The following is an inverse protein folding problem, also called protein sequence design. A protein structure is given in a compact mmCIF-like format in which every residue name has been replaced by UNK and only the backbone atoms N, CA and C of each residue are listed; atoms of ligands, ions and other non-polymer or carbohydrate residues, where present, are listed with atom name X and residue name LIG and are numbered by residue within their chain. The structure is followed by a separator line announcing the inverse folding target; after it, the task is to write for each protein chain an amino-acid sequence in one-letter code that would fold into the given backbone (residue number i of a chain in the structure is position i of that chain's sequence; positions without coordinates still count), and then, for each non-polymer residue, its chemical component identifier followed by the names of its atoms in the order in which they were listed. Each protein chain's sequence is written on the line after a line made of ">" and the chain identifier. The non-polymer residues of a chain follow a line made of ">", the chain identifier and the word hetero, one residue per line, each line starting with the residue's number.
data_IF_053168886469
#
_entry.id   IF_053168886469
#
_cell.length_a   1.000
_cell.length_b   1.000
_cell.length_c   1.000
_cell.angle_alpha   90.00
_cell.angle_beta   90.00
_cell.angle_gamma   90.00
#
_symmetry.space_group_name_H-M   'P 1'
#
loop_
_entity.id
_entity.type
_entity.pdbx_description
1 polymer ?
#
# COMPACT_ATOMS: atom_id res chain seq x y z
N UNK A 1 58.71 -57.04 11.62
CA UNK A 1 59.35 -56.14 12.14
C UNK A 1 59.75 -55.16 10.72
N UNK A 2 59.11 -53.77 11.05
CA UNK A 2 59.32 -52.36 11.07
C UNK A 2 58.76 -51.79 10.69
N UNK A 3 58.74 -50.82 12.20
CA UNK A 3 57.98 -49.78 12.55
C UNK A 3 58.99 -48.00 11.68
N UNK A 4 57.59 -47.49 11.57
CA UNK A 4 58.14 -46.19 11.03
C UNK A 4 56.13 -45.29 11.47
N UNK A 5 55.72 -45.00 12.57
CA UNK A 5 56.39 -43.72 13.37
C UNK A 5 56.26 -42.17 12.40
N UNK A 6 55.46 -41.88 12.90
CA UNK A 6 55.00 -40.14 13.13
C UNK A 6 55.10 -39.39 11.97
N UNK A 7 53.51 -38.75 11.75
CA UNK A 7 53.72 -37.00 12.15
C UNK A 7 52.39 -36.66 11.63
N UNK A 8 51.32 -35.38 12.31
CA UNK A 8 49.86 -35.43 11.96
C UNK A 8 50.05 -33.63 11.31
N UNK A 9 50.17 -33.71 9.72
CA UNK A 9 50.00 -32.47 8.67
C UNK A 9 49.37 -32.79 8.10
N UNK A 10 48.04 -33.56 7.99
CA UNK A 10 47.19 -32.96 6.97
C UNK A 10 45.39 -32.76 7.67
N UNK A 11 46.03 -31.64 8.71
CA UNK A 11 44.39 -30.92 9.01
C UNK A 11 44.22 -29.58 8.54
N UNK A 12 45.08 -29.79 7.35
CA UNK A 12 44.20 -28.48 6.14
C UNK A 12 43.98 -29.25 5.15
N UNK A 13 42.94 -28.58 4.05
CA UNK A 13 42.71 -29.32 2.83
C UNK A 13 41.98 -30.20 3.20
N UNK A 14 40.25 -30.21 3.44
CA UNK A 14 39.33 -30.73 2.26
C UNK A 14 37.93 -29.93 3.18
N UNK A 15 37.99 -28.82 3.55
CA UNK A 15 36.69 -28.01 3.51
C UNK A 15 36.45 -27.40 2.03
N UNK A 16 35.56 -28.30 1.41
CA UNK A 16 34.80 -28.13 0.04
C UNK A 16 33.41 -28.59 0.52
N UNK A 17 32.82 -27.61 0.42
CA UNK A 17 31.20 -27.48 -0.07
C UNK A 17 30.37 -28.78 -1.23
N UNK A 18 29.43 -28.89 -0.14
CA UNK A 18 28.13 -29.23 -1.06
C UNK A 18 27.42 -28.63 0.21
N UNK A 19 27.37 -27.70 -0.14
CA UNK A 19 25.77 -27.02 -0.02
C UNK A 19 25.01 -26.68 -0.90
N UNK A 20 24.36 -27.86 -1.26
CA UNK A 20 23.32 -28.17 -2.24
C UNK A 20 22.18 -27.09 -2.04
N UNK A 21 22.74 -25.51 -2.47
CA UNK A 21 21.61 -24.96 -2.76
C UNK A 21 20.60 -25.02 -3.95
N UNK A 22 19.85 -25.65 -4.01
CA UNK A 22 18.41 -25.84 -4.61
C UNK A 22 17.75 -25.00 -5.15
N UNK A 23 18.49 -23.68 -6.08
CA UNK A 23 17.87 -22.64 -6.34
C UNK A 23 16.64 -23.16 -7.53
N UNK A 24 15.59 -23.54 -6.97
CA UNK A 24 14.30 -24.01 -7.39
C UNK A 24 13.60 -22.40 -8.10
N UNK A 25 14.72 -22.12 -9.86
CA UNK A 25 14.09 -21.10 -10.75
C UNK A 25 13.06 -21.57 -11.29
N UNK A 26 11.73 -21.11 -10.22
CA UNK A 26 10.75 -20.99 -10.91
C UNK A 26 10.44 -19.71 -11.98
N UNK A 27 10.75 -20.12 -13.59
CA UNK A 27 10.33 -19.71 -14.45
C UNK A 27 8.80 -19.74 -13.96
N UNK A 28 8.41 -19.67 -13.33
CA UNK A 28 6.58 -19.46 -13.95
C UNK A 28 6.88 -18.37 -14.93
N UNK A 29 6.97 -18.70 -16.23
CA UNK A 29 6.38 -18.06 -17.84
C UNK A 29 4.44 -18.40 -17.17
N UNK A 30 4.15 -17.52 -16.58
CA UNK A 30 2.78 -17.40 -16.50
C UNK A 30 2.50 -15.75 -17.59
N UNK A 31 2.14 -15.87 -18.35
CA UNK A 31 1.67 -14.80 -19.32
C UNK A 31 0.39 -14.20 -18.26
N UNK A 32 0.71 -13.70 -17.37
CA UNK A 32 -0.56 -13.08 -16.92
C UNK A 32 -1.04 -12.18 -17.64
N UNK A 33 -2.07 -12.38 -18.78
CA UNK A 33 -3.10 -10.51 -18.91
C UNK A 33 -3.88 -10.02 -18.40
N UNK A 34 -4.05 -10.63 -16.95
CA UNK A 34 -4.51 -9.74 -16.14
C UNK A 34 -3.62 -9.62 -15.03
N UNK A 35 -3.49 -7.84 -15.37
CA UNK A 35 -2.65 -6.82 -14.27
C UNK A 35 -3.45 -7.21 -12.89
N UNK A 36 -2.65 -6.46 -11.95
CA UNK A 36 -3.47 -6.90 -10.21
C UNK A 36 -4.64 -6.68 -10.05
N UNK A 37 -5.68 -7.39 -9.63
CA UNK A 37 -7.03 -7.50 -8.80
C UNK A 37 -6.78 -7.32 -7.63
N UNK A 38 -8.12 -6.66 -6.34
CA UNK A 38 -7.78 -6.76 -5.62
C UNK A 38 -7.27 -7.32 -4.34
N UNK A 39 -7.78 -8.81 -4.86
CA UNK A 39 -7.60 -9.68 -3.86
C UNK A 39 -5.91 -9.66 -4.25
N UNK A 40 -5.01 -10.27 -5.28
CA UNK A 40 -3.50 -9.86 -5.73
C UNK A 40 -2.79 -8.87 -5.63
N UNK A 41 -3.49 -7.80 -5.33
CA UNK A 41 -2.65 -6.56 -5.39
C UNK A 41 -2.11 -6.92 -4.17
N UNK A 42 -2.02 -7.70 -2.84
CA UNK A 42 -1.66 -7.35 -1.28
C UNK A 42 -1.47 -8.98 -0.64
N UNK A 43 -1.26 -9.72 -1.82
CA UNK A 43 -1.06 -11.51 -1.79
C UNK A 43 0.48 -11.26 -1.57
N UNK A 44 0.74 -12.18 -0.27
CA UNK A 44 2.24 -12.42 0.25
C UNK A 44 2.79 -11.03 0.62
N UNK A 45 2.14 -10.15 0.89
CA UNK A 45 2.68 -8.52 1.75
C UNK A 45 2.35 -8.58 2.95
N UNK A 46 3.23 -8.12 3.67
CA UNK A 46 3.29 -7.99 5.07
C UNK A 46 2.93 -6.09 5.15
N UNK A 47 2.18 -5.64 6.18
CA UNK A 47 1.94 -3.80 5.47
C UNK A 47 2.05 -3.63 6.51
N UNK A 48 2.39 -2.56 7.37
CA UNK A 48 2.61 -1.92 8.40
C UNK A 48 1.62 -0.36 7.93
N UNK A 49 0.70 -0.16 8.84
CA UNK A 49 0.53 1.15 9.05
C UNK A 49 1.61 2.34 9.08
N UNK A 50 2.14 2.13 10.17
CA UNK A 50 3.04 3.26 10.54
C UNK A 50 3.71 3.81 9.02
N UNK A 51 4.27 2.80 7.69
CA UNK A 51 4.81 3.30 6.79
C UNK A 51 3.87 3.72 5.67
N UNK A 52 1.85 3.81 6.02
CA UNK A 52 1.62 4.58 5.31
C UNK A 52 1.57 6.19 5.81
N UNK A 53 1.62 6.19 7.19
CA UNK A 53 1.47 7.32 7.31
C UNK A 53 2.46 8.32 6.83
N UNK A 54 2.01 9.67 7.06
CA UNK A 54 2.03 10.93 6.07
C UNK A 54 1.53 11.15 4.98
N UNK A 55 2.21 12.05 4.30
CA UNK A 55 1.73 12.75 2.99
C UNK A 55 2.33 12.12 1.78
N UNK A 56 1.23 11.68 0.73
CA UNK A 56 1.80 11.12 -0.11
C UNK A 56 1.38 11.98 -1.47
N UNK A 57 2.00 12.08 -2.34
CA UNK A 57 1.58 13.16 -3.65
C UNK A 57 1.37 12.05 -4.71
N UNK A 58 0.43 12.43 -5.80
CA UNK A 58 -0.01 11.27 -6.60
C UNK A 58 1.06 11.51 -7.84
N UNK A 59 1.61 10.61 -8.53
CA UNK A 59 2.85 11.21 -9.30
C UNK A 59 2.25 10.76 -10.48
N UNK A 60 0.78 10.12 -10.92
CA UNK A 60 0.79 9.83 -12.08
C UNK A 60 -0.94 9.46 -12.51
N UNK A 61 -1.51 9.78 -12.84
CA UNK A 61 -3.03 9.27 -13.46
C UNK A 61 -3.07 8.95 -14.96
N UNK A 62 -3.45 7.61 -15.17
CA UNK A 62 -3.60 7.20 -16.72
C UNK A 62 -4.25 8.54 -17.83
N UNK A 63 -4.97 9.37 -17.14
CA UNK A 63 -5.55 10.91 -18.34
C UNK A 63 -4.64 11.24 -19.12
N UNK A 64 -3.46 10.98 -18.33
CA UNK A 64 -2.37 12.43 -18.28
C UNK A 64 -1.07 11.73 -19.09
N UNK A 65 -1.14 11.70 -20.56
CA UNK A 65 -0.37 10.60 -21.01
C UNK A 65 0.87 11.39 -21.12
N UNK A 66 1.35 12.36 -20.54
CA UNK A 66 2.57 13.51 -20.82
C UNK A 66 2.97 14.64 -19.81
N UNK A 67 2.24 14.67 -18.90
CA UNK A 67 2.63 15.73 -17.84
C UNK A 67 2.31 15.46 -16.72
N UNK A 68 2.94 15.46 -15.72
CA UNK A 68 2.72 15.49 -14.35
C UNK A 68 1.82 16.01 -14.41
N UNK A 69 0.20 15.67 -13.42
CA UNK A 69 -0.75 17.07 -12.81
C UNK A 69 0.14 17.78 -11.93
N UNK A 70 -0.15 19.52 -12.85
CA UNK A 70 -0.08 20.70 -11.89
C UNK A 70 -0.37 21.01 -11.10
N UNK A 71 -1.71 19.99 -10.47
CA UNK A 71 -2.51 20.08 -9.34
C UNK A 71 -2.04 19.18 -8.20
N UNK A 72 -1.91 19.57 -7.15
CA UNK A 72 -1.40 19.04 -6.05
C UNK A 72 -2.44 17.73 -5.49
N UNK A 73 -2.55 16.74 -6.11
CA UNK A 73 -3.42 15.35 -5.46
C UNK A 73 -2.38 15.08 -4.49
N UNK A 74 -3.04 15.62 -3.41
CA UNK A 74 -2.14 15.00 -2.33
C UNK A 74 -3.03 13.84 -1.38
N UNK A 75 -2.60 12.46 -0.46
CA UNK A 75 -3.36 12.09 0.50
C UNK A 75 -2.67 11.90 1.37
N UNK A 76 -3.22 12.46 2.82
CA UNK A 76 -2.81 12.01 3.62
C UNK A 76 -3.37 11.16 4.82
N UNK A 77 -2.25 10.39 5.92
CA UNK A 77 -2.70 9.08 6.36
C UNK A 77 -1.87 9.50 7.90
N UNK A 78 -2.95 9.33 8.79
CA UNK A 78 -2.42 9.60 9.92
C UNK A 78 -3.27 8.66 11.11
N UNK A 79 -2.65 8.00 12.02
CA UNK A 79 -3.00 7.33 13.12
C UNK A 79 -3.93 7.93 13.53
N UNK A 80 -5.27 6.62 13.94
CA UNK A 80 -6.31 6.98 14.71
C UNK A 80 -6.32 6.76 15.70
N UNK A 81 -6.24 7.69 16.77
CA UNK A 81 -6.05 7.51 18.11
C UNK A 81 -6.94 7.00 18.65
N UNK A 82 -6.81 6.26 20.32
CA UNK A 82 -8.31 6.13 20.87
C UNK A 82 -9.20 6.87 21.46
N UNK A 83 -8.93 8.36 21.57
CA UNK A 83 -10.19 9.28 21.79
C UNK A 83 -10.91 9.52 20.37
N UNK A 84 -10.40 9.52 19.41
CA UNK A 84 -10.56 9.90 18.35
C UNK A 84 -11.77 8.98 17.57
N UNK A 85 -11.45 7.52 18.02
CA UNK A 85 -12.19 6.20 17.70
C UNK A 85 -13.43 6.26 18.42
N UNK A 86 -13.24 6.33 19.45
CA UNK A 86 -14.64 6.42 20.33
C UNK A 86 -15.37 7.94 20.42
N UNK A 87 -14.75 8.60 19.84
CA UNK A 87 -15.68 10.39 19.59
C UNK A 87 -16.49 9.85 17.97
N UNK A 88 -15.95 8.99 17.61
CA UNK A 88 -16.39 8.82 16.02
C UNK A 88 -17.82 7.42 16.30
N UNK A 89 -16.85 6.25 17.26
CA UNK A 89 -18.18 5.28 17.42
C UNK A 89 -19.71 5.62 18.04
N UNK A 90 -19.58 6.92 19.64
CA UNK A 90 -20.32 7.42 19.79
C UNK A 90 -21.69 8.31 18.19
N UNK A 91 -20.81 9.20 17.57
CA UNK A 91 -21.07 9.95 16.70
C UNK A 91 -22.02 8.97 15.73
N UNK A 92 -21.49 8.32 15.32
CA UNK A 92 -22.30 7.64 14.08
C UNK A 92 -22.60 5.93 14.05
N UNK A 93 -21.89 5.34 15.42
CA UNK A 93 -22.34 4.05 14.90
C UNK A 93 -23.67 2.85 15.17
N UNK A 94 -24.29 3.78 15.31
CA UNK A 94 -25.87 3.88 14.87
C UNK A 94 -26.46 3.96 13.67
N UNK A 95 -25.57 4.65 12.78
CA UNK A 95 -25.13 4.63 11.18
C UNK A 95 -24.30 3.59 10.50
N UNK A 96 -23.54 3.06 11.28
CA UNK A 96 -22.86 2.47 10.49
C UNK A 96 -22.64 0.67 10.65
N UNK A 97 -23.03 0.04 9.98
CA UNK A 97 -23.29 -1.33 10.14
C UNK A 97 -22.45 -2.16 9.83
N UNK A 98 -21.82 -3.22 10.59
CA UNK A 98 -20.65 -4.13 10.24
C UNK A 98 -19.34 -3.54 10.22
N UNK A 99 -18.48 -2.39 11.01
CA UNK A 99 -17.83 -1.94 11.04
C UNK A 99 -17.01 -2.31 12.32
N UNK A 100 -15.99 -2.86 12.51
CA UNK A 100 -15.04 -3.44 13.55
C UNK A 100 -14.14 -2.09 13.87
N UNK A 101 -14.53 -1.52 15.03
CA UNK A 101 -14.43 -0.11 15.63
C UNK A 101 -12.33 -0.19 16.18
N UNK A 102 -12.41 -1.74 16.62
CA UNK A 102 -10.87 -2.22 17.19
C UNK A 102 -9.99 -1.80 15.65
N UNK A 103 -10.30 -2.33 14.92
CA UNK A 103 -9.49 -2.22 13.84
C UNK A 103 -9.59 -1.04 13.00
N UNK A 104 -9.84 0.17 13.13
CA UNK A 104 -10.05 1.15 12.87
C UNK A 104 -8.96 2.04 13.27
N UNK A 105 -8.05 2.24 12.09
CA UNK A 105 -6.13 2.16 12.81
C UNK A 105 -5.82 3.27 11.96
N UNK A 106 -6.12 3.82 10.48
CA UNK A 106 -5.83 4.91 9.32
C UNK A 106 -6.98 5.53 9.29
N UNK A 107 -6.57 6.97 9.14
CA UNK A 107 -7.58 7.98 9.08
C UNK A 107 -6.60 8.82 7.31
N UNK A 108 -7.23 8.72 6.58
CA UNK A 108 -6.68 9.12 4.96
C UNK A 108 -7.63 10.34 4.78
N UNK A 109 -6.92 11.67 4.40
CA UNK A 109 -7.80 13.08 4.11
C UNK A 109 -6.82 13.00 2.85
N UNK A 110 -8.23 13.90 1.54
CA UNK A 110 -7.98 13.90 0.56
C UNK A 110 -8.64 15.49 0.05
N UNK A 111 -8.11 16.58 0.32
CA UNK A 111 -6.70 16.66 -0.16
C UNK A 111 -6.03 16.73 0.99
N UNK A 112 -4.48 16.26 1.00
CA UNK A 112 -3.64 16.44 2.75
C UNK A 112 -4.04 17.86 2.88
N UNK A 113 -3.49 17.72 4.78
CA UNK A 113 -4.22 19.01 4.86
C UNK A 113 -3.38 20.31 4.55
N UNK A 114 -2.19 20.08 3.99
CA UNK A 114 -1.18 21.06 3.60
C UNK A 114 -2.25 22.25 2.26
N UNK A 115 -2.60 21.59 1.67
CA UNK A 115 -3.58 22.18 0.63
C UNK A 115 -4.71 23.45 0.56
N UNK A 116 -4.78 23.27 2.33
CA UNK A 116 -5.41 24.80 3.04
C UNK A 116 -6.95 24.68 2.18
N UNK A 117 -7.56 23.65 1.92
CA UNK A 117 -8.93 23.67 0.98
C UNK A 117 -9.79 23.82 2.18
N UNK A 118 -10.69 24.41 1.92
CA UNK A 118 -12.18 23.81 2.85
C UNK A 118 -13.19 23.14 2.24
N UNK A 119 -12.60 21.95 1.29
CA UNK A 119 -13.42 20.91 0.64
C UNK A 119 -12.44 19.53 0.64
N UNK A 120 -12.32 18.96 1.99
CA UNK A 120 -11.30 17.85 2.43
C UNK A 120 -12.96 16.88 2.41
N UNK A 121 -12.33 15.83 2.11
CA UNK A 121 -12.78 14.47 2.22
C UNK A 121 -12.07 13.07 3.47
N UNK A 122 -12.67 12.98 4.24
CA UNK A 122 -12.13 12.18 5.41
C UNK A 122 -12.63 10.92 5.05
N UNK A 123 -11.82 9.80 4.91
CA UNK A 123 -11.89 8.36 4.85
C UNK A 123 -11.30 7.61 6.67
N UNK A 124 -11.86 6.77 7.05
CA UNK A 124 -11.52 5.80 8.38
C UNK A 124 -11.03 4.71 7.43
N UNK A 125 -10.10 4.20 8.47
CA UNK A 125 -9.63 2.75 7.17
C UNK A 125 -9.32 2.04 8.72
N UNK A 126 -10.52 0.72 8.28
CA UNK A 126 -10.93 -0.80 8.91
C UNK A 126 -9.87 -1.46 8.59
N UNK A 127 -8.92 -1.69 9.43
CA UNK A 127 -8.35 -2.98 8.72
C UNK A 127 -8.89 -4.25 9.10
N UNK A 128 -8.95 -4.82 7.80
CA UNK A 128 -9.52 -6.32 7.29
C UNK A 128 -8.59 -7.20 7.81
N UNK A 129 -7.03 -7.38 7.07
CA UNK A 129 -6.01 -8.15 7.07
C UNK A 129 -4.35 -7.24 6.96
N UNK A 130 -3.20 -8.27 7.56
CA UNK A 130 -2.15 -7.77 8.36
C UNK A 130 -1.43 -7.42 7.07
N UNK A 131 -2.05 -7.53 5.80
CA UNK A 131 -1.66 -7.25 3.98
C UNK A 131 -1.73 -5.86 3.68
N UNK A 132 -2.21 -4.87 4.58
CA UNK A 132 -2.38 -3.77 3.83
C UNK A 132 -3.93 -3.69 3.21
N UNK A 133 -5.14 -4.57 3.30
CA UNK A 133 -6.35 -4.57 3.33
C UNK A 133 -7.28 -3.82 3.99
N UNK A 134 -8.08 -2.71 3.73
CA UNK A 134 -8.84 -2.01 4.02
C UNK A 134 -10.08 -2.16 3.61
N UNK A 135 -10.89 -1.61 4.80
CA UNK A 135 -12.51 -0.99 4.35
C UNK A 135 -12.51 0.20 4.48
N UNK A 136 -12.53 0.87 3.50
CA UNK A 136 -13.04 2.76 3.74
C UNK A 136 -14.24 3.10 4.79
N UNK A 137 -14.35 3.65 5.49
CA UNK A 137 -15.12 4.53 5.90
C UNK A 137 -15.11 6.18 5.69
N UNK A 138 -16.44 6.66 4.23
CA UNK A 138 -16.37 7.68 4.15
C UNK A 138 -17.20 9.07 4.85
N UNK A 139 -16.60 9.64 5.93
CA UNK A 139 -17.20 10.93 6.51
C UNK A 139 -18.06 11.66 5.23
N UNK A 140 -19.47 11.86 5.50
CA UNK A 140 -20.23 13.02 4.91
C UNK A 140 -19.95 14.10 5.36
N UNK A 141 -19.98 15.50 4.11
CA UNK A 141 -19.65 16.95 4.70
C UNK A 141 -20.44 16.99 6.33
N UNK A 142 -20.16 17.70 6.94
CA UNK A 142 -20.10 18.61 8.17
C UNK A 142 -22.02 18.87 8.25
N UNK A 143 -22.18 19.26 6.91
CA UNK A 143 -23.72 19.61 6.89
C UNK A 143 -25.13 19.07 6.43
N UNK A 144 -24.49 17.48 6.56
CA UNK A 144 -25.20 16.30 6.25
C UNK A 144 -26.35 16.00 6.87
N UNK A 145 -26.94 15.32 6.60
CA UNK A 145 -28.23 15.15 7.82
C UNK A 145 -27.38 13.53 8.06
N UNK A 146 -27.04 12.86 9.27
CA UNK A 146 -26.69 11.93 9.64
C UNK A 146 -28.00 10.60 9.36
N UNK A 147 -27.56 10.23 7.91
CA UNK A 147 -28.54 9.03 7.87
C UNK A 147 -27.76 7.49 7.27
N UNK A 148 -28.38 6.46 7.46
CA UNK A 148 -27.58 5.08 6.90
C UNK A 148 -27.31 5.27 5.02
N UNK A 149 -27.46 5.92 4.59
CA UNK A 149 -27.27 6.11 3.23
C UNK A 149 -25.96 7.32 2.45
N UNK A 150 -25.87 7.74 3.19
CA UNK A 150 -24.48 8.85 3.28
C UNK A 150 -23.16 7.95 3.81
N UNK A 151 -23.60 6.94 4.68
CA UNK A 151 -22.25 5.89 4.68
C UNK A 151 -21.40 5.58 3.53
N UNK A 152 -20.57 5.59 2.92
CA UNK A 152 -19.92 5.07 1.74
C UNK A 152 -18.92 4.03 2.21
N UNK A 153 -18.46 2.77 1.96
CA UNK A 153 -17.69 2.17 2.20
C UNK A 153 -17.07 1.25 1.45
N UNK A 154 -16.34 1.19 0.70
CA UNK A 154 -15.05 0.74 -0.60
C UNK A 154 -14.08 -0.06 0.36
N UNK A 155 -13.69 -1.29 -0.40
CA UNK A 155 -12.45 -1.85 -0.50
C UNK A 155 -11.20 -1.34 -1.27
N UNK A 156 -9.82 -1.59 -0.15
CA UNK A 156 -8.92 -0.67 -0.43
C UNK A 156 -7.84 -1.36 -0.51
N UNK A 157 -6.76 -1.69 -1.12
CA UNK A 157 -5.52 -1.71 -0.92
C UNK A 157 -4.48 -1.27 -0.87
N UNK A 158 -3.41 -1.17 0.24
CA UNK A 158 -1.94 -0.12 0.09
C UNK A 158 -1.16 -1.42 0.04
N UNK A 159 0.12 -0.71 -0.61
CA UNK A 159 1.54 -1.76 -0.49
C UNK A 159 2.37 -0.41 -0.28
N UNK A 160 3.36 -0.73 -0.46
CA UNK A 160 4.60 -0.20 -0.16
C UNK A 160 5.48 -0.75 -1.55
N UNK A 161 6.14 -0.29 -2.45
CA UNK A 161 6.56 -0.71 -3.31
C UNK A 161 8.29 0.03 -3.25
N UNK A 162 9.41 -0.70 -3.01
CA UNK A 162 10.91 -0.48 -2.77
C UNK A 162 11.05 0.35 -2.19
N UNK A 163 10.34 0.69 -1.11
CA UNK A 163 10.36 1.16 -0.17
C UNK A 163 9.88 2.90 0.43
N UNK A 164 10.04 3.33 -1.31
CA UNK A 164 10.02 4.91 -1.67
C UNK A 164 8.62 5.31 -1.95
N UNK A 165 7.41 4.15 -2.53
CA UNK A 165 6.12 4.55 -3.32
C UNK A 165 5.19 4.13 -2.40
N UNK A 166 3.78 4.49 -2.48
CA UNK A 166 3.20 3.98 -1.91
C UNK A 166 1.99 3.58 -3.25
N UNK A 167 1.70 2.79 -3.23
CA UNK A 167 0.58 2.20 -4.43
C UNK A 167 -1.17 1.95 -3.52
N UNK A 168 -1.73 2.58 -3.86
CA UNK A 168 -3.24 2.28 -2.89
C UNK A 168 -4.37 1.99 -4.24
N UNK A 169 -4.65 0.90 -4.30
CA UNK A 169 -6.00 0.48 -5.00
C UNK A 169 -7.17 0.77 -4.49
N UNK A 170 -8.02 1.39 -5.23
CA UNK A 170 -9.57 1.49 -4.80
C UNK A 170 -10.13 -0.10 -5.67
N UNK A 171 -10.18 -0.49 -4.95
CA UNK A 171 -11.84 -1.93 -5.16
C UNK A 171 -12.62 -1.84 -6.00
N UNK A 172 -13.14 -0.64 -5.59
CA UNK A 172 -14.63 -0.48 -6.18
C UNK A 172 -14.43 -0.31 -7.44
N UNK A 173 -13.65 0.91 -8.29
CA UNK A 173 -13.33 1.13 -9.41
C UNK A 173 -12.13 0.72 -10.05
N UNK A 174 -11.55 -0.12 -9.39
CA UNK A 174 -10.35 -0.86 -9.98
C UNK A 174 -9.18 0.06 -10.28
N UNK A 175 -8.79 1.42 -9.72
CA UNK A 175 -7.77 2.21 -10.43
C UNK A 175 -6.98 2.04 -9.23
N UNK A 176 -5.61 1.65 -9.79
CA UNK A 176 -4.38 1.78 -8.63
C UNK A 176 -3.33 3.36 -8.98
N UNK A 177 -3.43 3.86 -7.85
CA UNK A 177 -2.56 4.91 -7.87
C UNK A 177 -1.41 4.82 -6.92
N UNK A 178 -0.37 5.49 -7.92
CA UNK A 178 0.59 5.43 -7.25
C UNK A 178 1.20 6.84 -6.58
N UNK A 179 2.00 6.79 -5.34
CA UNK A 179 2.11 7.78 -4.63
C UNK A 179 3.56 8.49 -4.36
N UNK A 180 3.67 9.26 -4.30
CA UNK A 180 5.88 9.61 -3.56
C UNK A 180 5.53 10.68 -2.60
N UNK A 181 6.76 10.77 -1.78
CA UNK A 181 6.44 11.72 -0.50
C UNK A 181 6.57 13.01 -0.97
N UNK A 182 7.22 13.35 -2.36
CA UNK A 182 7.55 14.22 -2.92
C UNK A 182 6.64 14.77 -4.44
N UNK A 183 6.08 16.32 -4.40
CA UNK A 183 5.08 16.18 -5.59
C UNK A 183 6.43 16.07 -6.59
N UNK A 184 5.23 15.65 -8.05
CA UNK A 184 5.93 15.50 -9.27
C UNK A 184 6.55 17.00 -9.66
N UNK A 185 7.67 16.96 -10.42
CA UNK A 185 8.38 18.63 -10.57
C UNK A 185 7.88 18.98 -11.51
N UNK A 186 6.58 18.51 -12.17
CA UNK A 186 6.62 19.00 -13.77
C UNK A 186 7.44 18.29 -14.63
N UNK A 187 8.25 17.57 -14.52
CA UNK A 187 9.38 16.54 -15.69
C UNK A 187 8.58 15.08 -15.96
N UNK A 188 9.06 14.95 -16.81
CA UNK A 188 8.47 13.82 -17.58
C UNK A 188 8.89 12.78 -16.23
N UNK A 189 8.23 11.73 -15.91
CA UNK A 189 8.21 10.54 -15.15
C UNK A 189 9.38 9.96 -15.85
N UNK A 190 10.36 9.66 -15.07
CA UNK A 190 11.36 8.37 -15.21
C UNK A 190 10.93 7.00 -15.80
N UNK A 191 11.53 6.63 -16.61
CA UNK A 191 10.83 5.10 -17.08
C UNK A 191 11.19 3.82 -16.21
N UNK A 192 12.08 4.18 -15.19
CA UNK A 192 11.51 3.14 -14.04
C UNK A 192 10.10 3.18 -13.18
N UNK A 193 9.59 4.60 -13.18
CA UNK A 193 8.64 4.71 -12.62
C UNK A 193 7.37 4.67 -13.83
N UNK A 194 7.79 5.01 -14.81
CA UNK A 194 6.81 4.57 -16.16
C UNK A 194 6.28 2.97 -16.05
N UNK A 195 7.47 2.28 -15.99
CA UNK A 195 7.72 0.39 -16.02
C UNK A 195 6.94 0.04 -14.80
N UNK A 196 7.05 0.95 -13.54
CA UNK A 196 6.21 0.61 -12.51
C UNK A 196 4.51 0.71 -12.81
N UNK A 197 4.35 2.15 -13.12
CA UNK A 197 3.01 2.36 -13.12
C UNK A 197 2.09 1.13 -14.20
N UNK A 198 3.23 1.13 -15.51
CA UNK A 198 2.54 -0.03 -16.29
C UNK A 198 2.26 -1.54 -15.58
N UNK A 199 3.01 -2.17 -14.54
CA UNK A 199 3.00 -3.25 -13.86
C UNK A 199 1.91 -3.53 -13.30
N UNK A 200 1.79 -2.19 -12.59
CA UNK A 200 0.68 -2.23 -11.65
C UNK A 200 -0.78 -1.81 -11.78
N UNK A 201 -0.75 -1.12 -13.01
CA UNK A 201 -1.60 -0.60 -13.57
C UNK A 201 -2.91 -2.13 -14.79
N UNK A 202 -4.49 -2.64 -13.64
CA UNK A 202 -4.66 -3.34 -14.52
C UNK A 202 -5.52 -2.82 -16.23
N UNK A 203 -4.89 -3.47 -17.28
CA UNK A 203 -5.23 -3.14 -18.99
C UNK A 203 -6.45 -2.53 -19.21
N UNK A 204 -7.37 -3.44 -18.04
CA UNK A 204 -8.93 -2.87 -18.31
C UNK A 204 -9.86 -2.15 -17.55
#
# INVERSE_FOLDING_TARGET
>A
MLYLNMSPVWHLIFFASLHVVVVVNAKSSAKNTNGPNCQSFSQGVTFNDSEAVGTWHLLHFRTEQTKGSGDPHCVEFTNINTQERKDLQELIEKFVENLNWDTLSLKMQIPCKSVNSSKSRDYYLERLEGNGSYRTLQMPPPTAKLDLAEFHRYPMRLKIIEGQYLAMMDCHEKFVFLLGKQPPEGKELDDRLKKMIEMYWPEE
#
